data_IF_934079034806
#
_entry.id   IF_934079034806
#
_cell.length_a   1.000
_cell.length_b   1.000
_cell.length_c   1.000
_cell.angle_alpha   90.00
_cell.angle_beta   90.00
_cell.angle_gamma   90.00
#
_symmetry.space_group_name_H-M   'P 1'
#
loop_
_entity.id
_entity.type
_entity.pdbx_description
1 polymer ?
#
# COMPACT_ATOMS: atom_id res chain seq x y z
N UNK A 1 -18.10 -3.76 -6.29
CA UNK A 1 -17.50 -2.27 -6.90
C UNK A 1 -16.36 -2.02 -7.81
N UNK A 2 -16.24 -2.06 -9.01
CA UNK A 2 -15.35 -1.63 -9.69
C UNK A 2 -13.83 -0.54 -8.98
N UNK A 3 -12.82 -1.34 -8.35
CA UNK A 3 -11.96 -0.96 -8.37
C UNK A 3 -11.25 0.07 -9.66
N UNK A 4 -11.38 1.49 -9.29
CA UNK A 4 -10.97 2.78 -10.43
C UNK A 4 -9.46 2.55 -10.32
N UNK A 5 -9.23 2.48 -11.63
CA UNK A 5 -7.28 3.10 -11.44
C UNK A 5 -7.29 4.62 -11.29
N UNK A 6 -6.40 4.97 -10.21
CA UNK A 6 -6.20 6.35 -9.92
C UNK A 6 -5.81 7.24 -10.74
N UNK A 7 -5.80 7.11 -11.93
CA UNK A 7 -5.42 7.63 -13.49
C UNK A 7 -6.41 8.94 -13.50
N UNK A 8 -6.62 9.60 -12.84
CA UNK A 8 -7.27 10.87 -12.96
C UNK A 8 -7.37 11.36 -11.11
N UNK A 9 -7.43 12.51 -11.32
CA UNK A 9 -7.75 13.45 -10.11
C UNK A 9 -9.26 12.30 -9.35
N UNK A 10 -9.59 12.93 -9.63
CA UNK A 10 -10.94 12.04 -9.00
C UNK A 10 -11.20 10.63 -8.92
N UNK A 11 -10.66 10.16 -9.67
CA UNK A 11 -10.47 8.01 -9.34
C UNK A 11 -9.45 8.04 -8.40
N UNK A 12 -7.92 9.23 -8.00
CA UNK A 12 -7.32 8.85 -7.22
C UNK A 12 -7.91 9.29 -6.00
N UNK A 13 -8.67 10.42 -5.62
CA UNK A 13 -9.51 10.79 -4.55
C UNK A 13 -10.45 9.44 -3.94
N UNK A 14 -11.03 8.83 -4.85
CA UNK A 14 -12.07 7.97 -4.86
C UNK A 14 -11.03 6.94 -3.75
N UNK A 15 -10.57 6.06 -4.71
CA UNK A 15 -9.30 5.18 -4.13
C UNK A 15 -8.11 6.10 -3.34
N UNK A 16 -7.56 6.86 -2.82
CA UNK A 16 -7.45 7.52 -1.83
C UNK A 16 -8.11 7.95 -0.74
N UNK A 17 -9.62 8.20 -1.26
CA UNK A 17 -10.58 7.90 0.54
C UNK A 17 -10.77 6.92 0.79
N UNK A 18 -10.31 5.82 -0.29
CA UNK A 18 -10.52 4.18 0.37
C UNK A 18 -9.50 3.91 0.98
N UNK A 19 -8.21 4.18 0.74
CA UNK A 19 -6.45 4.38 1.37
C UNK A 19 -6.96 5.11 2.38
N UNK A 20 -7.63 6.50 2.96
CA UNK A 20 -7.65 7.07 3.64
C UNK A 20 -7.89 7.09 5.00
N UNK A 21 -9.23 6.03 4.52
CA UNK A 21 -9.84 4.91 6.32
C UNK A 21 -8.48 4.63 6.18
N UNK A 22 -7.56 4.38 5.78
CA UNK A 22 -6.42 3.43 5.72
C UNK A 22 -4.85 3.73 7.27
N UNK A 23 -5.23 5.17 7.31
CA UNK A 23 -3.70 5.96 7.71
C UNK A 23 -2.42 5.15 7.68
N UNK A 24 -2.10 5.12 6.27
CA UNK A 24 -0.84 4.54 6.19
C UNK A 24 0.34 5.30 6.54
N UNK A 25 1.63 4.56 6.37
CA UNK A 25 2.77 5.20 6.92
C UNK A 25 3.09 6.56 6.49
N UNK A 26 3.04 6.83 5.25
CA UNK A 26 2.88 7.73 4.40
C UNK A 26 1.45 8.50 4.38
N UNK A 27 0.46 8.15 3.87
CA UNK A 27 -0.91 8.67 4.01
C UNK A 27 -1.28 9.23 5.37
N UNK A 28 -0.38 9.66 5.91
CA UNK A 28 -1.10 11.17 7.19
C UNK A 28 -1.97 11.55 6.90
N UNK A 29 -3.12 11.92 7.66
CA UNK A 29 -4.83 12.89 7.76
C UNK A 29 -4.12 13.93 6.31
N UNK A 30 -4.91 13.57 4.82
CA UNK A 30 -4.60 14.52 3.90
C UNK A 30 -5.53 15.42 4.20
N UNK A 31 -4.78 16.74 4.40
CA UNK A 31 -5.46 18.07 4.81
C UNK A 31 -6.16 18.73 3.26
N UNK A 32 -5.61 18.55 2.17
CA UNK A 32 -5.95 18.96 0.94
C UNK A 32 -5.57 18.24 -0.09
N UNK A 33 -5.95 18.03 -1.58
CA UNK A 33 -5.54 17.45 -2.71
C UNK A 33 -5.97 18.38 -3.89
N UNK A 34 -5.11 19.09 -4.48
CA UNK A 34 -5.02 19.94 -5.33
C UNK A 34 -4.64 18.93 -6.70
N UNK A 35 -5.62 18.61 -7.85
CA UNK A 35 -5.15 17.98 -9.14
C UNK A 35 -4.56 19.19 -9.80
N UNK A 36 -3.23 18.81 -10.05
CA UNK A 36 -1.87 19.99 -10.84
C UNK A 36 -2.35 19.65 -12.30
N UNK A 37 -2.10 18.23 -12.85
CA UNK A 37 -2.47 18.28 -14.28
C UNK A 37 -3.10 17.15 -14.48
N UNK A 38 -3.79 16.78 -15.23
CA UNK A 38 -3.76 15.55 -16.46
C UNK A 38 -3.34 15.24 -17.54
N UNK A 39 -2.87 13.91 -17.36
CA UNK A 39 -2.23 13.07 -18.88
C UNK A 39 -2.84 12.30 -19.22
N UNK A 40 -2.59 11.91 -20.05
CA UNK A 40 -3.04 10.52 -21.52
C UNK A 40 -3.22 9.75 -20.33
N UNK A 41 -2.21 9.15 -19.70
CA UNK A 41 -2.16 7.56 -19.13
C UNK A 41 -1.81 7.79 -17.76
N UNK A 42 -2.25 8.95 -16.77
CA UNK A 42 -1.94 9.15 -15.93
C UNK A 42 -2.33 11.02 -15.07
N UNK A 43 -1.99 10.98 -14.03
CA UNK A 43 -2.50 12.49 -13.54
C UNK A 43 -0.93 12.94 -12.18
N UNK A 44 -0.94 14.20 -12.18
CA UNK A 44 -0.32 14.52 -11.28
C UNK A 44 -0.85 15.22 -10.10
N UNK A 45 -0.95 15.15 -8.41
CA UNK A 45 -2.00 15.79 -7.61
C UNK A 45 -0.77 16.26 -6.60
N UNK A 46 -1.15 17.33 -6.09
CA UNK A 46 -0.21 18.25 -4.98
C UNK A 46 -0.93 17.51 -3.51
N UNK A 47 -0.34 16.80 -2.85
CA UNK A 47 -1.21 16.42 -1.29
C UNK A 47 -0.33 17.38 -0.57
N UNK A 48 -1.15 17.46 1.04
CA UNK A 48 -0.27 18.28 1.96
C UNK A 48 -1.07 17.50 3.06
N UNK A 49 -0.17 17.26 4.00
CA UNK A 49 -0.86 16.44 5.02
C UNK A 49 -0.06 17.11 6.81
N UNK A 50 -0.99 17.16 7.63
CA UNK A 50 -0.53 17.47 9.06
C UNK A 50 0.84 16.72 9.41
N UNK A 51 2.10 17.40 9.52
CA UNK A 51 2.91 16.68 10.57
C UNK A 51 2.67 17.04 12.13
N UNK A 52 3.63 16.47 13.11
CA UNK A 52 3.41 16.66 14.34
C UNK A 52 4.04 17.80 15.08
N UNK A 53 4.67 18.49 13.73
CA UNK A 53 5.11 20.43 14.17
C UNK A 53 4.07 20.68 13.55
N UNK A 54 3.91 22.04 13.74
CA UNK A 54 3.26 23.71 13.08
C UNK A 54 3.10 23.48 11.84
N UNK A 55 4.22 22.69 11.14
CA UNK A 55 4.22 22.86 9.46
C UNK A 55 3.89 21.29 8.67
N UNK A 56 2.47 22.34 7.64
CA UNK A 56 2.17 21.17 6.83
C UNK A 56 2.74 21.00 5.65
N UNK A 57 3.36 19.39 5.57
CA UNK A 57 4.27 19.01 4.66
C UNK A 57 3.30 18.41 3.59
N UNK A 58 4.49 18.72 2.24
CA UNK A 58 3.88 18.48 0.78
C UNK A 58 4.49 17.65 0.16
N UNK A 59 3.63 16.95 -0.85
CA UNK A 59 4.36 16.17 -2.03
C UNK A 59 3.73 16.52 -3.04
N UNK A 60 4.37 15.98 -4.41
CA UNK A 60 3.53 15.70 -5.71
C UNK A 60 3.29 14.50 -6.07
N UNK A 61 2.58 13.53 -5.53
CA UNK A 61 2.02 12.59 -6.53
C UNK A 61 1.72 12.43 -7.98
N UNK A 62 3.14 11.43 -8.41
CA UNK A 62 2.36 11.58 -9.40
C UNK A 62 2.15 10.26 -10.15
N UNK A 63 1.17 9.84 -10.66
CA UNK A 63 0.12 8.37 -10.91
C UNK A 63 0.09 8.00 -12.36
N UNK A 64 0.89 6.99 -12.54
CA UNK A 64 1.07 6.53 -14.43
C UNK A 64 0.73 5.26 -14.17
N UNK A 65 0.20 4.78 -15.28
CA UNK A 65 0.03 4.25 -15.99
C UNK A 65 1.36 2.93 -16.49
N UNK A 66 1.99 3.77 -17.01
CA UNK A 66 3.18 3.23 -17.37
C UNK A 66 4.47 4.42 -17.38
N UNK A 67 5.37 3.84 -16.49
CA UNK A 67 7.13 4.29 -16.27
C UNK A 67 7.38 5.07 -17.55
N UNK A 68 7.69 6.55 -17.48
CA UNK A 68 8.26 7.21 -18.14
C UNK A 68 9.12 8.50 -17.98
N UNK A 69 9.86 8.89 -18.85
CA UNK A 69 10.04 9.92 -18.25
C UNK A 69 9.70 11.78 -17.74
N UNK A 70 9.82 12.13 -16.61
CA UNK A 70 9.15 12.96 -16.02
C UNK A 70 9.69 14.38 -15.93
N UNK A 71 10.38 15.06 -17.49
CA UNK A 71 10.95 16.53 -17.14
C UNK A 71 10.57 17.36 -16.28
N UNK A 72 9.13 17.15 -16.62
CA UNK A 72 8.10 18.73 -16.02
C UNK A 72 8.56 18.28 -14.14
N UNK A 73 8.21 16.90 -13.88
CA UNK A 73 9.10 16.92 -12.31
C UNK A 73 9.91 17.82 -11.98
N UNK A 74 11.12 17.64 -12.92
CA UNK A 74 12.39 18.24 -12.17
C UNK A 74 11.94 19.86 -11.64
N UNK A 75 11.14 20.52 -12.04
CA UNK A 75 10.66 21.84 -12.09
C UNK A 75 9.72 22.03 -10.76
N UNK A 76 9.02 20.85 -10.00
CA UNK A 76 8.40 20.81 -8.88
C UNK A 76 9.34 20.84 -7.74
N UNK A 77 9.04 21.83 -6.71
CA UNK A 77 9.74 21.83 -5.47
C UNK A 77 9.14 21.30 -4.48
N UNK A 78 9.79 20.49 -3.61
CA UNK A 78 9.29 18.89 -2.94
C UNK A 78 9.80 17.63 -3.14
N UNK A 79 8.99 17.15 -1.98
CA UNK A 79 8.95 15.58 -2.31
C UNK A 79 8.07 15.32 -3.11
N UNK A 80 8.60 14.42 -4.30
CA UNK A 80 8.24 13.63 -4.94
C UNK A 80 7.62 12.21 -5.16
N UNK A 81 6.75 11.67 -5.26
CA UNK A 81 6.13 10.44 -5.37
C UNK A 81 5.53 9.66 -6.44
N UNK A 82 6.62 8.79 -7.43
CA UNK A 82 5.64 7.98 -8.48
C UNK A 82 4.84 6.89 -7.96
N UNK A 83 3.33 6.37 -8.27
CA UNK A 83 2.85 5.47 -8.21
C UNK A 83 2.70 5.18 -9.68
N UNK A 84 2.82 3.96 -9.36
CA UNK A 84 2.62 3.11 -10.96
C UNK A 84 2.70 1.43 -10.81
N UNK A 85 1.80 0.84 -11.80
CA UNK A 85 1.76 -0.32 -11.35
C UNK A 85 3.09 -1.51 -11.88
N UNK A 86 4.13 -0.43 -12.88
CA UNK A 86 5.53 -1.16 -13.56
C UNK A 86 6.40 -0.65 -12.67
N UNK A 87 7.19 -1.54 -12.71
CA UNK A 87 8.45 -1.38 -12.01
C UNK A 87 9.22 -0.33 -12.82
N UNK A 88 10.11 0.40 -12.05
CA UNK A 88 10.65 1.26 -12.76
C UNK A 88 12.36 1.17 -12.13
N UNK A 89 12.95 1.81 -13.26
CA UNK A 89 14.24 1.84 -13.42
C UNK A 89 15.25 2.53 -12.27
N UNK A 90 16.16 1.80 -11.72
CA UNK A 90 16.61 2.08 -10.26
C UNK A 90 17.22 3.87 -10.50
N UNK A 91 17.58 4.34 -12.11
CA UNK A 91 18.39 5.37 -12.14
C UNK A 91 17.38 6.64 -12.52
N UNK A 92 16.41 5.94 -12.16
CA UNK A 92 15.29 7.47 -12.09
C UNK A 92 14.40 7.58 -10.59
N UNK A 93 15.08 6.82 -9.38
CA UNK A 93 14.31 6.62 -8.20
C UNK A 93 15.63 6.31 -7.36
N UNK A 94 14.89 7.37 -5.62
CA UNK A 94 15.65 6.83 -4.96
C UNK A 94 14.94 6.23 -3.97
N UNK A 95 15.31 4.38 -4.12
CA UNK A 95 14.68 3.60 -2.92
C UNK A 95 14.67 3.35 -1.84
N UNK A 96 13.28 4.40 -1.29
CA UNK A 96 13.49 4.08 0.53
C UNK A 96 12.67 3.39 1.01
N UNK A 97 11.92 2.40 0.24
CA UNK A 97 11.10 1.26 0.40
C UNK A 97 9.27 1.53 -0.50
N UNK A 98 9.14 0.64 -0.63
CA UNK A 98 7.71 0.54 -1.55
C UNK A 98 6.60 -0.01 -0.81
N UNK A 99 5.51 0.26 -1.24
CA UNK A 99 3.89 -0.24 -0.77
C UNK A 99 3.04 -0.59 -1.86
N UNK A 100 2.53 -2.12 -1.09
CA UNK A 100 2.03 -2.97 -2.50
C UNK A 100 0.44 -2.89 -1.99
N UNK A 101 -0.73 -2.66 -2.71
CA UNK A 101 -2.02 -3.05 -2.97
C UNK A 101 -2.41 -4.15 -3.68
N UNK A 102 -3.65 -4.84 -2.68
CA UNK A 102 -3.65 -5.86 -3.06
C UNK A 102 -5.61 -5.97 -3.28
N UNK A 103 -6.08 -6.47 -4.19
CA UNK A 103 -7.21 -6.55 -4.36
C UNK A 103 -8.19 -7.42 -3.17
N UNK A 104 -8.97 -7.65 -2.78
CA UNK A 104 -9.58 -8.18 -1.81
C UNK A 104 -10.94 -8.90 -2.61
N UNK A 105 -10.81 -8.45 -4.06
CA UNK A 105 -12.45 -9.59 -4.97
C UNK A 105 -12.12 -11.22 -5.00
N UNK A 106 -10.91 -11.83 -4.78
CA UNK A 106 -10.62 -13.06 -4.74
C UNK A 106 -11.42 -14.03 -4.07
N UNK A 107 -11.73 -15.02 -4.52
CA UNK A 107 -12.73 -16.55 -3.69
C UNK A 107 -10.80 -16.97 -2.64
N UNK A 108 -11.33 -16.58 -1.21
CA UNK A 108 -10.28 -16.53 -0.51
C UNK A 108 -10.77 -17.83 1.13
N UNK A 109 -9.37 -18.11 1.63
CA UNK A 109 -9.68 -19.25 2.76
C UNK A 109 -9.67 -18.68 3.75
N UNK A 110 -10.58 -19.08 4.93
CA UNK A 110 -10.97 -18.47 6.37
C UNK A 110 -9.49 -18.78 6.84
N UNK A 111 -8.72 -17.77 7.31
CA UNK A 111 -7.99 -17.67 8.43
C UNK A 111 -8.23 -17.43 9.90
N UNK A 112 -7.86 -18.33 10.59
CA UNK A 112 -7.84 -17.79 12.49
C UNK A 112 -7.67 -16.96 13.22
N UNK A 113 -8.68 -16.75 13.41
CA UNK A 113 -8.25 -15.11 14.18
C UNK A 113 -7.83 -15.79 15.75
N UNK A 114 -6.68 -15.16 16.41
CA UNK A 114 -6.51 -15.04 18.08
C UNK A 114 -6.65 -13.98 18.63
N UNK A 115 -6.96 -13.84 19.93
CA UNK A 115 -7.11 -12.51 20.60
C UNK A 115 -5.84 -12.35 21.05
N UNK A 116 -4.61 -13.06 20.83
CA UNK A 116 -3.54 -12.41 21.29
C UNK A 116 -2.10 -13.36 20.98
N UNK A 117 -0.94 -12.43 20.89
CA UNK A 117 0.03 -12.86 19.73
C UNK A 117 1.12 -13.93 20.36
N UNK A 118 1.46 -15.03 20.22
CA UNK A 118 2.22 -15.36 20.38
C UNK A 118 3.48 -15.35 21.31
N UNK A 119 4.39 -15.28 22.08
CA UNK A 119 5.45 -14.90 22.78
C UNK A 119 6.83 -14.89 22.01
N UNK A 120 7.42 -13.55 22.34
CA UNK A 120 8.32 -12.98 21.20
C UNK A 120 7.79 -12.51 20.49
N UNK A 121 6.61 -12.03 19.89
CA UNK A 121 6.42 -10.79 18.72
C UNK A 121 5.94 -10.00 19.79
N UNK A 122 5.79 -8.31 18.97
CA UNK A 122 5.29 -7.20 19.39
C UNK A 122 3.86 -7.42 19.98
N UNK A 123 3.16 -6.94 21.03
CA UNK A 123 1.96 -6.58 20.73
C UNK A 123 1.13 -5.90 20.15
N UNK A 124 -0.36 -6.45 19.86
CA UNK A 124 -0.75 -5.70 18.55
C UNK A 124 -1.47 -4.79 19.70
N UNK A 125 -1.76 -3.10 18.64
CA UNK A 125 -2.35 -1.96 19.44
C UNK A 125 -3.96 -2.69 19.29
N UNK A 126 -4.91 -2.13 19.73
CA UNK A 126 -6.26 -2.08 20.00
C UNK A 126 -7.00 -2.31 18.49
N UNK A 127 -6.29 -1.82 17.72
CA UNK A 127 -6.94 -1.76 16.34
C UNK A 127 -6.20 -2.72 15.70
N UNK A 128 -5.80 -3.65 15.82
CA UNK A 128 -5.27 -4.77 14.99
C UNK A 128 -6.13 -5.81 15.43
N UNK A 129 -6.39 -6.84 14.33
CA UNK A 129 -6.58 -7.82 13.98
C UNK A 129 -5.45 -8.81 13.79
N UNK A 130 -5.50 -10.04 14.95
CA UNK A 130 -4.72 -10.90 14.43
C UNK A 130 -4.75 -11.97 13.42
N UNK A 131 -3.80 -12.84 12.67
CA UNK A 131 -3.72 -13.69 11.83
C UNK A 131 -2.48 -14.69 11.71
N UNK A 132 -2.86 -15.60 11.82
CA UNK A 132 -1.40 -16.79 11.91
C UNK A 132 -2.59 -17.92 11.52
N UNK A 133 -1.17 -18.97 11.05
CA UNK A 133 -1.33 -20.06 10.19
C UNK A 133 -1.26 -21.37 10.85
N UNK A 134 -1.79 -21.02 12.47
CA UNK A 134 -2.27 -22.78 13.19
C UNK A 134 -0.76 -23.15 14.08
N UNK A 135 -0.62 -24.14 14.54
CA UNK A 135 0.36 -24.66 15.42
C UNK A 135 1.87 -24.45 14.98
N UNK A 136 1.89 -24.59 13.87
CA UNK A 136 3.63 -24.99 13.41
C UNK A 136 3.88 -23.43 13.38
N UNK A 137 2.99 -22.16 13.12
CA UNK A 137 3.39 -20.52 13.32
C UNK A 137 4.36 -20.36 11.80
N UNK A 138 3.73 -20.69 10.65
CA UNK A 138 4.54 -20.86 9.69
C UNK A 138 4.48 -18.93 8.91
N UNK A 139 3.27 -18.43 9.79
CA UNK A 139 3.16 -16.57 9.45
C UNK A 139 2.32 -16.22 10.89
N UNK A 140 2.52 -14.78 11.15
CA UNK A 140 1.58 -13.92 11.94
C UNK A 140 1.79 -12.90 11.50
N UNK A 141 0.58 -12.00 11.45
CA UNK A 141 0.24 -10.91 10.55
C UNK A 141 -0.33 -10.08 11.66
N UNK A 142 -0.47 -8.49 11.91
CA UNK A 142 -1.49 -8.05 11.98
C UNK A 142 -1.83 -6.59 11.34
N UNK A 143 -3.07 -7.16 11.34
CA UNK A 143 -3.88 -6.87 9.85
C UNK A 143 -4.45 -5.52 10.70
N UNK A 144 -4.50 -3.68 10.39
CA UNK A 144 -5.58 -3.22 10.90
C UNK A 144 -7.20 -3.20 10.93
N UNK A 145 -7.62 -3.05 11.59
CA UNK A 145 -9.03 -3.61 11.22
C UNK A 145 -10.04 -2.51 10.57
N UNK A 146 -9.57 -1.18 10.61
CA UNK A 146 -10.04 0.30 9.87
C UNK A 146 -8.96 0.39 8.80
N UNK A 147 -7.75 -0.30 8.78
CA UNK A 147 -7.30 0.61 7.88
C UNK A 147 -6.61 -0.99 6.59
N UNK A 148 -6.31 -1.91 7.24
CA UNK A 148 -6.47 -3.46 6.07
C UNK A 148 -4.89 -3.47 5.69
N UNK A 149 -4.42 -2.35 6.26
CA UNK A 149 -2.62 -2.49 6.39
C UNK A 149 -1.70 -3.57 7.02
N UNK A 150 -1.13 -4.27 6.68
CA UNK A 150 -0.45 -5.47 7.27
C UNK A 150 1.00 -4.28 8.29
N UNK A 151 0.56 -3.83 9.68
CA UNK A 151 1.39 -3.19 10.34
C UNK A 151 2.27 -4.36 10.82
N UNK A 152 2.24 -5.15 10.84
CA UNK A 152 3.52 -6.55 10.94
C UNK A 152 3.50 -7.64 10.35
N UNK A 153 4.14 -8.07 9.60
CA UNK A 153 4.24 -9.84 9.16
C UNK A 153 5.46 -10.36 9.42
N UNK A 154 5.36 -11.46 10.01
CA UNK A 154 6.38 -12.36 10.37
C UNK A 154 6.42 -13.23 9.88
N UNK A 155 7.25 -13.99 8.96
CA UNK A 155 7.18 -15.39 8.19
C UNK A 155 8.06 -16.38 8.46
N UNK A 156 7.69 -17.47 8.82
CA UNK A 156 9.41 -18.64 9.24
C UNK A 156 9.70 -18.59 8.01
N UNK A 157 8.66 -18.12 6.49
CA UNK A 157 9.72 -18.46 5.53
C UNK A 157 9.08 -17.79 4.15
N UNK A 158 9.80 -17.18 3.50
CA UNK A 158 9.24 -16.80 2.37
C UNK A 158 8.08 -17.59 1.55
N UNK A 159 8.07 -18.60 1.14
CA UNK A 159 6.82 -19.59 0.70
C UNK A 159 5.70 -19.28 1.03
N UNK A 160 5.57 -19.04 2.48
CA UNK A 160 4.35 -18.73 3.21
C UNK A 160 3.58 -17.56 3.08
N UNK A 161 4.26 -16.27 2.95
CA UNK A 161 3.58 -15.14 2.18
C UNK A 161 2.36 -15.11 1.03
N UNK A 162 2.40 -16.19 0.56
CA UNK A 162 1.28 -16.10 -0.26
C UNK A 162 -0.43 -16.75 0.84
N UNK A 163 0.24 -17.42 1.52
CA UNK A 163 -1.05 -17.87 2.37
C UNK A 163 -1.38 -16.78 3.71
N UNK A 164 -0.01 -16.05 4.03
CA UNK A 164 -0.58 -14.66 4.84
C UNK A 164 -1.12 -13.53 4.20
N UNK A 165 -0.91 -13.29 2.85
CA UNK A 165 -1.74 -12.46 2.17
C UNK A 165 -2.85 -12.93 1.88
N UNK A 166 -3.41 -14.29 1.35
CA UNK A 166 -4.34 -14.82 1.43
C UNK A 166 -5.38 -14.03 2.97
N UNK A 167 -4.85 -14.17 3.65
CA UNK A 167 -5.56 -14.67 5.12
C UNK A 167 -5.95 -12.61 5.47
N UNK A 168 -5.27 -12.39 5.55
CA UNK A 168 -5.02 -10.59 5.41
C UNK A 168 -6.24 -9.71 4.68
N UNK A 169 -6.22 -10.54 2.83
CA UNK A 169 -7.27 -10.62 2.00
C UNK A 169 -8.92 -10.93 2.29
N UNK A 170 -8.64 -12.07 3.30
CA UNK A 170 -9.98 -12.93 3.67
C UNK A 170 -10.32 -11.80 4.90
N UNK A 171 -9.65 -11.79 5.63
CA UNK A 171 -10.09 -10.65 7.04
C UNK A 171 -10.47 -9.13 6.80
N UNK A 172 -9.99 -8.66 5.46
CA UNK A 172 -10.19 -7.53 5.15
C UNK A 172 -11.90 -7.54 4.36
N UNK A 173 -11.96 -8.71 3.49
CA UNK A 173 -13.43 -8.89 3.05
C UNK A 173 -14.00 -8.78 4.00
N UNK A 174 -14.15 -9.61 4.78
CA UNK A 174 -15.05 -9.86 6.14
C UNK A 174 -15.31 -8.65 6.75
N UNK A 175 -14.77 -7.68 6.98
CA UNK A 175 -14.57 -6.39 7.42
C UNK A 175 -15.31 -5.27 6.15
N UNK A 176 -15.65 -5.54 5.23
CA UNK A 176 -15.75 -4.67 4.41
C UNK A 176 -14.74 -4.09 3.51
N UNK A 177 -13.60 -4.47 3.75
CA UNK A 177 -12.52 -3.84 2.97
C UNK A 177 -12.45 -4.37 1.73
N UNK A 178 -12.04 -3.33 0.55
CA UNK A 178 -11.59 -3.65 -0.73
C UNK A 178 -10.04 -3.71 -1.07
N UNK A 179 -9.14 -3.82 0.05
CA UNK A 179 -7.78 -3.77 -0.41
C UNK A 179 -6.93 -4.12 0.58
N UNK A 180 -5.60 -4.89 0.70
CA UNK A 180 -4.96 -4.86 1.86
C UNK A 180 -3.63 -4.57 1.29
N UNK A 181 -2.70 -3.48 1.94
CA UNK A 181 -1.63 -2.73 1.61
C UNK A 181 -0.42 -3.88 2.51
N UNK A 182 0.59 -3.72 2.13
CA UNK A 182 1.99 -3.89 2.84
C UNK A 182 2.28 -3.33 2.57
N UNK A 183 3.61 -2.61 3.49
CA UNK A 183 5.10 -1.46 2.92
C UNK A 183 5.82 -2.21 3.25
N UNK A 184 7.04 -2.48 2.55
CA UNK A 184 8.22 -3.86 2.56
C UNK A 184 9.42 -2.36 2.38
N UNK A 185 10.31 -2.29 3.41
CA UNK A 185 11.33 -1.10 3.56
C UNK A 185 12.29 -1.75 2.28
N UNK A 186 12.28 -2.38 1.93
CA UNK A 186 13.50 -2.41 0.65
C UNK A 186 12.77 -2.66 -0.47
N UNK A 187 11.48 -2.80 -1.00
CA UNK A 187 11.18 -3.10 -1.73
C UNK A 187 11.33 -4.51 -2.70
N UNK A 188 11.63 -5.62 -1.38
CA UNK A 188 11.65 -6.56 -2.15
C UNK A 188 10.89 -7.58 -2.62
N UNK A 189 10.03 -7.65 -3.87
CA UNK A 189 8.94 -8.44 -4.24
C UNK A 189 9.52 -9.88 -5.04
N UNK A 190 10.46 -9.77 -5.11
CA UNK A 190 11.17 -10.75 -6.27
C UNK A 190 11.19 -12.28 -5.72
N UNK A 191 10.48 -12.48 -4.18
CA UNK A 191 10.33 -13.97 -3.42
C UNK A 191 8.53 -13.66 -3.46
N UNK A 192 7.72 -12.81 -4.10
CA UNK A 192 6.08 -13.49 -4.04
C UNK A 192 5.93 -13.78 -5.48
N UNK A 193 5.24 -14.81 -5.33
CA UNK A 193 5.03 -15.92 -6.50
C UNK A 193 3.65 -15.25 -7.48
N UNK A 194 3.82 -13.90 -8.18
CA UNK A 194 3.01 -13.27 -9.18
C UNK A 194 1.77 -14.21 -9.66
N UNK A 195 2.39 -15.58 -9.93
CA UNK A 195 1.46 -16.21 -11.03
C UNK A 195 0.05 -16.84 -9.95
N UNK A 196 0.65 -17.34 -8.71
CA UNK A 196 -0.62 -17.55 -8.08
C UNK A 196 -1.76 -16.42 -8.08
N UNK A 197 -1.15 -15.52 -7.78
CA UNK A 197 -2.50 -14.25 -7.21
C UNK A 197 -1.70 -13.17 -8.49
N UNK A 198 -2.94 -13.19 -9.32
CA UNK A 198 -2.80 -11.64 -10.28
C UNK A 198 -3.44 -10.57 -9.40
N UNK A 199 -3.21 -9.45 -8.80
CA UNK A 199 -4.35 -8.61 -7.97
C UNK A 199 -4.91 -7.94 -9.17
N UNK A 200 -5.98 -7.60 -8.86
CA UNK A 200 -6.92 -6.67 -10.00
C UNK A 200 -5.76 -5.48 -10.23
N UNK A 201 -5.06 -4.94 -9.31
CA UNK A 201 -4.15 -3.82 -9.55
C UNK A 201 -3.30 -3.93 -8.32
N UNK A 202 -1.78 -4.15 -8.95
CA UNK A 202 -1.05 -3.48 -8.31
C UNK A 202 -0.20 -2.42 -8.60
N UNK A 203 0.11 -1.27 -7.21
CA UNK A 203 0.90 -0.35 -7.42
C UNK A 203 2.02 -0.16 -6.43
N UNK A 204 3.28 -0.03 -7.36
CA UNK A 204 4.33 0.35 -6.65
C UNK A 204 4.78 2.11 -6.12
N UNK A 205 5.02 2.02 -5.18
CA UNK A 205 5.34 3.67 -4.97
C UNK A 205 6.93 3.80 -4.30
N UNK A 206 7.17 4.94 -5.16
CA UNK A 206 8.81 4.89 -4.65
C UNK A 206 8.53 6.70 -4.82
N UNK A 207 10.11 7.04 -4.40
CA UNK A 207 10.62 8.18 -4.22
C UNK A 207 11.58 8.56 -4.87
N UNK A 208 11.43 9.74 -6.11
CA UNK A 208 11.98 10.21 -7.34
C UNK A 208 13.24 10.79 -6.93
N UNK A 209 14.44 10.23 -7.24
CA UNK A 209 15.67 11.31 -7.36
C UNK A 209 16.07 12.27 -8.78
N UNK A 210 16.01 13.27 -8.15
CA UNK A 210 16.08 14.59 -9.68
C UNK A 210 17.19 15.65 -8.55
#
# INVERSE_FOLDING_TARGET
MVCLEPLTPDEFAHWYRHLGRLRLFWAKPVVELFPLYRLVEGCVVKVRWSSEKPRLEEAYLIILRRAKKLDFAATLRGTKILITPEEVEKSLYQARGGLYIYSASRPCATGLYLEKPPEGHPEPGPDHVLLYSGPDMKYLLYLNRWNFNIDYLWLSGPEHLDEAMESAICEARRLGGRYVTIATGDGHLGLIDHSAYRPDHLYNTYKLSF
#
